data_IF_401316486757
#
_entry.id   IF_401316486757
#
_cell.length_a   1.000
_cell.length_b   1.000
_cell.length_c   1.000
_cell.angle_alpha   90.00
_cell.angle_beta   90.00
_cell.angle_gamma   90.00
#
_symmetry.space_group_name_H-M   'P 1'
#
loop_
_entity.id
_entity.type
_entity.pdbx_description
1 polymer ?
#
# COMPACT_ATOMS: atom_id res chain seq x y z
N UNK A 1 23.63 -16.26 -11.87
CA UNK A 1 23.15 -15.01 -12.16
C UNK A 1 21.71 -15.09 -11.62
N UNK A 2 21.52 -13.85 -11.20
CA UNK A 2 20.24 -13.27 -9.76
C UNK A 2 19.06 -13.09 -11.09
N UNK A 3 18.15 -13.79 -11.38
CA UNK A 3 16.84 -13.89 -12.31
C UNK A 3 16.25 -12.45 -12.00
N UNK A 4 15.77 -11.71 -12.68
CA UNK A 4 15.84 -10.04 -12.56
C UNK A 4 13.92 -10.18 -12.31
N UNK A 5 13.78 -11.38 -13.48
CA UNK A 5 12.16 -11.68 -13.82
C UNK A 5 11.31 -11.84 -12.95
N UNK A 6 11.75 -12.18 -11.61
CA UNK A 6 11.31 -12.67 -9.81
C UNK A 6 10.47 -11.43 -9.25
N UNK A 7 11.88 -9.95 -9.75
CA UNK A 7 11.13 -8.65 -9.10
C UNK A 7 10.44 -8.46 -9.94
N UNK A 8 9.51 -7.99 -10.95
CA UNK A 8 8.69 -7.77 -11.74
C UNK A 8 7.53 -8.44 -11.60
N UNK A 9 7.78 -9.79 -11.13
CA UNK A 9 6.19 -10.65 -10.40
C UNK A 9 6.43 -10.45 -9.29
N UNK A 10 6.92 -10.18 -8.24
CA UNK A 10 6.58 -9.62 -6.75
C UNK A 10 6.18 -7.83 -6.61
N UNK A 11 6.22 -7.55 -7.66
CA UNK A 11 6.28 -5.96 -7.81
C UNK A 11 4.47 -5.99 -8.57
N UNK A 12 4.44 -6.60 -9.81
CA UNK A 12 2.87 -6.97 -10.08
C UNK A 12 1.87 -7.33 -9.01
N UNK A 13 2.22 -8.42 -8.71
CA UNK A 13 1.34 -9.27 -7.93
C UNK A 13 1.44 -8.07 -6.13
N UNK A 14 2.46 -7.27 -5.69
CA UNK A 14 2.38 -6.39 -4.59
C UNK A 14 1.40 -5.44 -5.11
N UNK A 15 1.44 -4.61 -5.95
CA UNK A 15 0.91 -3.54 -6.81
C UNK A 15 -0.62 -4.00 -7.10
N UNK A 16 -0.96 -5.17 -7.71
CA UNK A 16 -2.43 -5.55 -8.09
C UNK A 16 -3.21 -5.74 -6.91
N UNK A 17 -2.78 -6.81 -6.11
CA UNK A 17 -2.95 -6.88 -4.12
C UNK A 17 -3.34 -5.45 -3.55
N UNK A 18 -2.85 -4.83 -3.53
CA UNK A 18 -2.91 -3.25 -2.77
C UNK A 18 -3.81 -2.75 -3.75
N UNK A 19 -3.89 -2.77 -5.43
CA UNK A 19 -4.76 -2.56 -6.21
C UNK A 19 -6.49 -3.18 -5.67
N UNK A 20 -6.71 -4.25 -5.62
CA UNK A 20 -7.71 -5.18 -5.37
C UNK A 20 -8.44 -4.73 -3.64
N UNK A 21 -7.79 -4.26 -3.12
CA UNK A 21 -8.21 -4.15 -1.40
C UNK A 21 -8.89 -2.65 -1.56
N UNK A 22 -8.21 -1.42 -2.35
CA UNK A 22 -9.37 -0.06 -2.55
C UNK A 22 -10.12 -0.25 -3.35
N UNK A 23 -10.16 -1.20 -4.24
CA UNK A 23 -10.96 -1.57 -5.36
C UNK A 23 -12.43 -2.50 -4.60
N UNK A 24 -12.37 -3.15 -4.06
CA UNK A 24 -13.22 -3.58 -2.44
C UNK A 24 -14.22 -2.43 -1.90
N UNK A 25 -12.66 -1.76 -1.25
CA UNK A 25 -13.30 -0.34 -0.66
C UNK A 25 -14.40 0.49 -1.04
N UNK A 26 -13.86 0.60 -2.28
CA UNK A 26 -14.74 1.91 -2.83
C UNK A 26 -16.20 1.17 -3.50
N UNK A 27 -15.95 -0.16 -3.78
CA UNK A 27 -17.12 -0.96 -4.25
C UNK A 27 -18.46 -0.94 -2.86
N UNK A 28 -17.68 -1.46 -1.41
CA UNK A 28 -18.58 -1.19 -0.61
C UNK A 28 -18.87 -0.30 0.27
N UNK A 29 -17.96 0.70 -0.45
CA UNK A 29 -18.48 2.19 -0.01
C UNK A 29 -19.80 2.84 0.33
N UNK A 30 -20.86 2.18 0.03
CA UNK A 30 -22.38 2.66 0.41
C UNK A 30 -22.81 1.30 1.14
N UNK A 31 -22.38 0.49 1.33
CA UNK A 31 -22.72 -0.14 2.52
C UNK A 31 -22.31 -0.37 4.00
N UNK A 32 -20.75 0.35 3.58
CA UNK A 32 -19.83 0.85 5.11
C UNK A 32 -20.77 2.01 5.08
N UNK A 33 -21.12 2.96 4.72
CA UNK A 33 -21.94 3.93 4.99
C UNK A 33 -22.91 4.15 5.59
N UNK A 34 -23.83 3.04 5.61
CA UNK A 34 -25.19 2.25 6.06
C UNK A 34 -25.00 2.01 7.18
N UNK A 35 -24.05 0.59 7.12
CA UNK A 35 -23.82 0.34 8.47
C UNK A 35 -23.04 1.51 9.45
N UNK A 36 -22.54 2.45 9.13
CA UNK A 36 -22.05 3.55 10.15
C UNK A 36 -23.07 4.02 10.53
N UNK A 37 -23.73 4.42 9.95
CA UNK A 37 -25.15 5.41 10.02
C UNK A 37 -24.47 7.00 9.79
N UNK A 38 -23.82 7.13 8.86
CA UNK A 38 -23.20 8.16 8.02
C UNK A 38 -23.40 8.39 6.80
N UNK A 39 -23.64 9.96 6.30
CA UNK A 39 -23.74 10.26 4.82
C UNK A 39 -22.71 9.88 4.02
N UNK A 40 -23.23 9.46 2.65
CA UNK A 40 -22.30 9.20 1.67
C UNK A 40 -21.30 10.33 1.45
N UNK A 41 -21.83 11.65 1.93
CA UNK A 41 -20.56 12.32 1.87
C UNK A 41 -19.11 12.43 2.51
N UNK A 42 -19.74 12.43 3.87
CA UNK A 42 -18.85 12.48 4.94
C UNK A 42 -17.85 10.75 4.26
N UNK A 43 -18.55 9.78 4.19
CA UNK A 43 -17.45 8.62 3.89
C UNK A 43 -16.41 8.48 2.54
N UNK A 44 -17.14 9.94 1.48
CA UNK A 44 -16.48 10.13 0.44
C UNK A 44 -14.86 11.30 1.01
N UNK A 45 -15.26 11.66 1.68
CA UNK A 45 -14.45 12.80 2.52
C UNK A 45 -13.33 11.52 3.08
N UNK A 46 -13.73 10.94 3.81
CA UNK A 46 -12.50 10.02 4.35
C UNK A 46 -11.89 9.52 3.61
N UNK A 47 -12.38 9.10 2.38
CA UNK A 47 -11.84 8.24 1.26
C UNK A 47 -10.68 9.42 0.84
N UNK A 48 -10.89 10.48 0.53
CA UNK A 48 -10.30 11.72 0.32
C UNK A 48 -9.13 11.90 0.31
N UNK A 49 -9.48 11.99 1.83
CA UNK A 49 -8.12 12.12 3.06
C UNK A 49 -6.99 11.20 2.36
N UNK A 50 -7.55 9.74 3.08
CA UNK A 50 -6.97 8.38 2.45
C UNK A 50 -5.98 8.87 1.23
N UNK A 51 -6.73 8.77 0.06
CA UNK A 51 -5.74 9.47 -1.15
C UNK A 51 -4.71 9.98 -0.81
N UNK A 52 -4.98 11.30 -0.27
CA UNK A 52 -4.03 12.45 -0.40
C UNK A 52 -2.61 11.91 0.48
N UNK A 53 -3.21 11.07 2.15
CA UNK A 53 -2.19 10.68 2.34
C UNK A 53 -1.54 9.91 1.73
N UNK A 54 -1.58 8.87 1.12
CA UNK A 54 -0.93 8.00 0.12
C UNK A 54 0.05 7.95 -0.91
N UNK A 55 -1.07 9.48 -1.56
CA UNK A 55 -0.32 10.42 -2.10
C UNK A 55 1.63 10.82 -2.15
N UNK A 56 1.40 11.19 -0.33
CA UNK A 56 2.44 12.24 0.10
C UNK A 56 3.16 11.05 1.06
N UNK A 57 2.74 9.71 0.97
CA UNK A 57 3.17 8.57 1.78
C UNK A 57 4.50 8.06 0.97
N UNK A 58 3.84 8.28 -0.38
CA UNK A 58 5.05 7.32 -1.58
C UNK A 58 6.05 7.79 -1.63
N UNK A 59 6.07 9.42 -1.86
CA UNK A 59 7.38 10.15 -2.36
C UNK A 59 8.21 10.35 -0.67
N UNK A 60 7.60 10.45 0.15
CA UNK A 60 8.00 10.29 1.51
C UNK A 60 8.94 9.14 1.66
N UNK A 61 8.53 8.01 1.94
CA UNK A 61 8.82 6.68 1.70
C UNK A 61 10.23 7.01 1.40
N UNK A 62 9.86 7.28 -0.41
CA UNK A 62 11.04 7.18 -1.84
C UNK A 62 12.44 7.79 -1.31
N UNK A 63 12.17 8.85 0.08
CA UNK A 63 13.15 10.11 0.04
C UNK A 63 13.67 9.47 1.40
N UNK A 64 12.75 8.58 2.26
CA UNK A 64 13.50 8.22 3.76
C UNK A 64 14.17 7.14 2.94
N UNK A 65 14.08 5.99 1.82
CA UNK A 65 15.10 4.94 1.76
C UNK A 65 16.05 5.43 0.70
N UNK A 66 16.15 6.81 0.21
CA UNK A 66 16.88 6.99 -1.12
C UNK A 66 18.53 6.56 -0.42
N UNK A 67 18.68 7.29 0.62
CA UNK A 67 20.11 7.31 1.73
C UNK A 67 20.14 5.88 2.02
N UNK A 68 19.48 4.50 2.09
CA UNK A 68 19.50 3.21 2.37
C UNK A 68 19.59 2.63 1.01
N UNK A 69 20.89 2.32 0.81
CA UNK A 69 21.36 1.78 -0.10
C UNK A 69 20.66 0.07 -0.19
N UNK A 70 19.66 0.01 -0.92
CA UNK A 70 18.46 -1.32 -1.41
C UNK A 70 19.09 -2.46 -1.32
N UNK A 71 20.38 -2.73 -1.13
CA UNK A 71 21.11 -4.08 -0.45
C UNK A 71 21.26 -4.41 0.82
N UNK A 72 21.27 -2.88 1.58
CA UNK A 72 21.31 -3.25 2.98
C UNK A 72 20.29 -3.69 3.81
N UNK A 73 19.10 -3.63 3.14
CA UNK A 73 18.23 -3.53 3.82
C UNK A 73 17.75 -5.40 3.78
N UNK A 74 17.66 -5.66 2.90
CA UNK A 74 17.84 -7.35 2.37
C UNK A 74 18.62 -8.34 2.97
N UNK A 75 19.83 -7.84 3.87
CA UNK A 75 20.56 -8.48 4.10
C UNK A 75 20.89 -8.30 6.04
N UNK A 76 20.17 -7.16 6.12
CA UNK A 76 20.42 -6.65 8.21
C UNK A 76 18.42 -6.70 8.69
N UNK A 77 17.51 -7.40 7.34
CA UNK A 77 16.35 -7.71 7.36
C UNK A 77 16.49 -9.46 7.84
N UNK A 78 17.74 -9.30 8.93
CA UNK A 78 17.98 -11.08 9.46
C UNK A 78 16.37 -11.43 10.16
N UNK A 79 15.68 -12.57 9.14
CA UNK A 79 14.38 -13.24 9.50
C UNK A 79 14.90 -13.90 10.54
N UNK A 80 15.74 -14.21 11.00
CA UNK A 80 15.92 -14.95 12.49
C UNK A 80 15.33 -15.12 13.91
N UNK A 81 14.22 -14.92 13.98
CA UNK A 81 13.77 -14.30 15.17
C UNK A 81 12.17 -14.52 15.31
N UNK A 82 11.25 -15.38 13.97
CA UNK A 82 9.96 -15.64 14.19
C UNK A 82 10.18 -17.07 12.86
N UNK A 83 10.62 -18.00 13.47
CA UNK A 83 9.76 -19.68 13.58
C UNK A 83 8.54 -19.19 14.08
#
# INVERSE_FOLDING_TARGET
MKNNNLIFIIFMIGTFTVGMAEYVVTGLLTQIANDMHVSISNAGLLISVYAISVAIIGPFMRIATINYSAKKIITNFSWDLYC
#
